data_IF_518748026102
#
_entry.id   IF_518748026102
#
_cell.length_a   1.000
_cell.length_b   1.000
_cell.length_c   1.000
_cell.angle_alpha   90.00
_cell.angle_beta   90.00
_cell.angle_gamma   90.00
#
_symmetry.space_group_name_H-M   'P 1'
#
loop_
_entity.id
_entity.type
_entity.pdbx_description
1 polymer ?
#
# COMPACT_ATOMS: atom_id res chain seq x y z
N UNK A 1 -52.47 18.92 -23.34
CA UNK A 1 -53.75 18.41 -23.68
C UNK A 1 -54.64 18.52 -22.48
N UNK A 2 -55.72 18.99 -22.02
CA UNK A 2 -56.66 19.44 -20.94
C UNK A 2 -57.45 17.62 -21.15
N UNK A 3 -57.11 17.47 -20.35
CA UNK A 3 -57.76 15.53 -19.82
C UNK A 3 -58.88 15.71 -19.52
N UNK A 4 -59.93 16.78 -20.22
CA UNK A 4 -61.10 16.95 -19.65
C UNK A 4 -61.97 16.03 -21.22
N UNK A 5 -62.31 14.84 -20.48
CA UNK A 5 -63.29 13.75 -22.01
C UNK A 5 -63.95 14.67 -22.20
N UNK A 6 -64.33 14.47 -23.75
CA UNK A 6 -65.15 15.27 -24.67
C UNK A 6 -66.35 14.37 -24.96
N UNK A 7 -67.18 14.88 -24.31
CA UNK A 7 -68.84 14.29 -24.19
C UNK A 7 -68.71 14.12 -26.11
N UNK A 8 -69.19 12.57 -26.22
CA UNK A 8 -69.00 12.05 -27.68
C UNK A 8 -70.81 11.89 -27.86
N UNK A 9 -71.75 12.07 -26.89
CA UNK A 9 -73.19 12.44 -27.24
C UNK A 9 -73.65 13.30 -26.30
N UNK A 10 -74.59 13.72 -27.41
CA UNK A 10 -75.70 15.15 -26.89
C UNK A 10 -76.56 14.85 -27.03
N UNK A 11 -78.19 15.13 -25.90
CA UNK A 11 -79.25 14.88 -26.10
C UNK A 11 -80.12 15.69 -27.16
N UNK A 12 -79.26 17.34 -27.57
CA UNK A 12 -79.93 17.73 -28.37
C UNK A 12 -79.05 18.09 -29.34
N UNK A 13 -78.98 19.36 -29.98
CA UNK A 13 -77.83 19.42 -31.21
C UNK A 13 -77.13 20.56 -29.99
N UNK A 14 -75.97 19.97 -30.56
CA UNK A 14 -74.99 21.24 -29.72
C UNK A 14 -74.31 22.38 -30.31
N UNK A 15 -74.17 23.70 -29.36
CA UNK A 15 -73.89 25.16 -29.93
C UNK A 15 -72.98 24.92 -31.34
N UNK A 16 -72.39 24.35 -30.98
CA UNK A 16 -71.01 23.53 -32.07
C UNK A 16 -71.61 22.87 -33.62
N UNK A 17 -72.48 21.63 -33.54
CA UNK A 17 -73.08 21.77 -34.26
C UNK A 17 -74.20 22.31 -35.06
N UNK A 18 -74.58 23.29 -34.68
CA UNK A 18 -75.59 25.15 -34.78
C UNK A 18 -74.91 25.51 -35.78
N UNK A 19 -73.70 26.19 -35.03
CA UNK A 19 -72.83 26.94 -35.97
C UNK A 19 -72.12 26.23 -37.04
N UNK A 20 -72.01 24.89 -37.17
CA UNK A 20 -71.29 24.07 -38.07
C UNK A 20 -72.57 24.38 -39.66
N UNK A 21 -73.80 23.59 -38.96
CA UNK A 21 -74.64 23.73 -39.75
C UNK A 21 -75.37 25.12 -40.80
N UNK A 22 -75.38 26.06 -40.05
CA UNK A 22 -75.26 28.01 -40.51
C UNK A 22 -74.34 28.11 -41.16
N UNK A 23 -72.59 27.46 -41.07
CA UNK A 23 -71.72 27.79 -41.94
C UNK A 23 -72.14 27.63 -43.12
N UNK A 24 -72.30 26.43 -43.46
CA UNK A 24 -73.09 25.57 -45.11
C UNK A 24 -71.39 24.56 -45.40
N UNK A 25 -71.28 24.04 -46.22
CA UNK A 25 -70.52 23.03 -47.21
C UNK A 25 -69.37 24.23 -47.18
N UNK A 26 -67.99 23.53 -46.72
CA UNK A 26 -66.42 24.72 -46.96
C UNK A 26 -65.70 23.49 -47.54
N UNK A 27 -64.40 24.22 -47.83
CA UNK A 27 -62.97 23.42 -47.62
C UNK A 27 -63.04 22.75 -46.08
N UNK A 28 -63.07 23.21 -44.87
CA UNK A 28 -63.14 22.34 -43.53
C UNK A 28 -64.56 21.96 -43.20
N UNK A 29 -65.81 21.85 -43.87
CA UNK A 29 -67.26 21.12 -43.32
C UNK A 29 -67.30 20.11 -44.60
N UNK A 30 -67.87 19.03 -44.36
CA UNK A 30 -68.73 18.69 -45.76
C UNK A 30 -70.22 18.07 -45.27
N UNK A 31 -71.17 17.85 -45.75
CA UNK A 31 -72.44 17.11 -44.97
C UNK A 31 -72.68 15.80 -46.25
N UNK A 32 -73.21 15.20 -45.40
CA UNK A 32 -73.74 13.63 -46.45
C UNK A 32 -75.03 13.71 -45.67
N UNK A 33 -75.52 13.37 -46.74
CA UNK A 33 -76.94 12.69 -46.21
C UNK A 33 -77.09 11.79 -45.21
N UNK A 34 -76.07 10.67 -45.79
CA UNK A 34 -76.50 9.46 -45.22
C UNK A 34 -74.91 8.85 -44.53
N UNK A 35 -74.62 7.67 -44.00
CA UNK A 35 -73.46 7.18 -43.69
C UNK A 35 -73.18 6.27 -44.93
N UNK A 36 -73.80 5.85 -46.08
CA UNK A 36 -73.34 5.26 -47.15
C UNK A 36 -73.11 6.02 -48.12
N UNK A 37 -73.31 7.29 -48.20
CA UNK A 37 -72.65 8.10 -49.03
C UNK A 37 -70.99 9.13 -48.18
N UNK A 38 -70.66 7.96 -47.70
CA UNK A 38 -69.28 8.71 -46.82
C UNK A 38 -68.59 7.29 -47.74
N UNK A 39 -67.67 8.22 -48.44
CA UNK A 39 -66.37 7.73 -48.94
C UNK A 39 -65.02 7.04 -48.50
N UNK A 40 -64.11 6.09 -48.38
CA UNK A 40 -62.67 6.89 -48.46
C UNK A 40 -62.23 7.49 -48.48
N UNK A 41 -62.47 8.01 -49.75
CA UNK A 41 -62.40 9.28 -50.97
C UNK A 41 -62.31 11.13 -50.19
N UNK A 42 -63.62 10.81 -48.95
CA UNK A 42 -64.15 11.91 -48.55
C UNK A 42 -62.95 12.13 -47.08
N UNK A 43 -63.07 10.91 -46.59
CA UNK A 43 -62.10 10.88 -45.34
C UNK A 43 -61.07 11.32 -46.07
N UNK A 44 -60.00 10.55 -46.67
CA UNK A 44 -58.84 11.12 -46.97
C UNK A 44 -58.52 12.27 -47.61
N UNK A 45 -59.74 13.07 -48.33
CA UNK A 45 -59.69 14.54 -48.74
C UNK A 45 -59.44 15.41 -47.56
N UNK A 46 -60.18 14.99 -46.32
CA UNK A 46 -60.81 16.11 -45.21
C UNK A 46 -59.26 16.04 -44.57
N UNK A 47 -58.63 14.44 -44.45
CA UNK A 47 -57.84 14.38 -43.80
C UNK A 47 -56.04 14.93 -44.57
N UNK A 48 -56.33 15.00 -45.73
CA UNK A 48 -54.95 15.95 -46.23
C UNK A 48 -55.32 17.16 -46.23
N UNK A 49 -56.92 17.96 -46.36
CA UNK A 49 -56.41 19.17 -46.27
C UNK A 49 -56.35 19.60 -44.69
N UNK A 50 -56.49 19.25 -43.79
CA UNK A 50 -56.22 19.59 -42.19
C UNK A 50 -54.18 19.24 -42.43
N UNK A 51 -53.72 18.13 -43.16
CA UNK A 51 -52.40 17.89 -43.19
C UNK A 51 -51.75 19.04 -43.71
N UNK A 52 -52.19 19.76 -44.64
CA UNK A 52 -51.57 20.88 -45.65
C UNK A 52 -51.11 21.94 -44.76
N UNK A 53 -51.88 22.13 -43.50
CA UNK A 53 -51.50 23.63 -43.06
C UNK A 53 -51.39 23.42 -41.39
N UNK A 54 -50.86 23.42 -41.01
CA UNK A 54 -50.32 23.09 -39.58
C UNK A 54 -51.09 23.70 -38.47
N UNK A 55 -51.99 24.74 -38.98
CA UNK A 55 -53.10 25.77 -37.97
C UNK A 55 -53.93 24.65 -37.97
N UNK A 56 -54.29 24.00 -39.15
CA UNK A 56 -55.98 23.23 -39.37
C UNK A 56 -55.77 21.73 -38.35
N UNK A 57 -56.60 21.96 -36.91
CA UNK A 57 -56.42 20.81 -36.02
C UNK A 57 -57.45 19.75 -36.66
N UNK A 58 -58.14 19.98 -37.59
CA UNK A 58 -59.61 19.00 -37.70
C UNK A 58 -60.67 19.87 -38.51
N UNK A 59 -61.01 18.97 -39.73
CA UNK A 59 -61.93 19.19 -40.46
C UNK A 59 -63.04 18.48 -40.00
N UNK A 60 -64.43 18.93 -40.43
CA UNK A 60 -65.70 18.28 -39.71
C UNK A 60 -66.39 17.83 -41.03
N UNK A 61 -66.90 16.56 -40.85
CA UNK A 61 -68.58 16.30 -41.54
C UNK A 61 -69.51 15.93 -41.13
N UNK A 62 -70.66 16.11 -41.32
CA UNK A 62 -71.62 16.21 -40.65
C UNK A 62 -72.73 15.05 -41.77
N UNK A 63 -72.92 13.72 -41.02
CA UNK A 63 -74.08 12.90 -41.57
C UNK A 63 -75.49 12.33 -41.32
N UNK A 64 -76.01 12.38 -41.97
CA UNK A 64 -77.59 12.99 -41.77
C UNK A 64 -77.61 14.41 -41.68
N UNK A 65 -77.92 15.47 -43.21
CA UNK A 65 -77.63 16.33 -43.28
C UNK A 65 -77.41 16.82 -44.77
N UNK A 66 -78.28 17.48 -44.77
CA UNK A 66 -78.50 18.04 -46.84
C UNK A 66 -78.09 19.31 -46.79
N UNK A 67 -77.53 19.33 -48.02
CA UNK A 67 -77.09 20.86 -48.48
C UNK A 67 -78.29 21.48 -48.88
N UNK A 68 -78.61 22.54 -48.21
CA UNK A 68 -79.35 23.19 -49.22
C UNK A 68 -79.07 24.82 -49.49
N UNK A 69 -79.31 25.46 -50.54
CA UNK A 69 -78.86 26.80 -51.38
C UNK A 69 -80.03 27.24 -51.23
N UNK A 70 -80.41 28.73 -50.30
CA UNK A 70 -81.80 29.57 -50.48
C UNK A 70 -81.39 30.19 -51.50
N UNK A 71 -82.80 30.21 -52.49
CA UNK A 71 -82.30 31.08 -53.37
C UNK A 71 -82.84 32.75 -53.51
N UNK A 72 -82.84 32.90 -52.69
CA UNK A 72 -83.47 34.53 -52.31
C UNK A 72 -82.07 35.32 -51.77
N UNK A 73 -80.80 34.12 -50.62
CA UNK A 73 -79.67 35.09 -50.52
C UNK A 73 -78.62 34.09 -50.75
N UNK A 74 -78.45 33.71 -51.78
CA UNK A 74 -77.47 32.25 -52.24
C UNK A 74 -76.92 31.63 -51.66
N UNK A 75 -76.98 31.59 -49.91
CA UNK A 75 -76.03 30.82 -48.64
C UNK A 75 -76.33 29.88 -48.73
N UNK A 76 -75.41 28.73 -48.75
CA UNK A 76 -75.95 27.67 -48.21
C UNK A 76 -75.66 27.44 -46.63
N UNK A 77 -76.49 26.32 -46.52
CA UNK A 77 -76.58 25.98 -44.96
C UNK A 77 -76.78 24.21 -44.87
N UNK A 78 -76.47 24.09 -44.08
CA UNK A 78 -77.05 22.52 -43.48
C UNK A 78 -78.49 22.11 -42.97
N UNK A 79 -78.93 21.42 -43.62
CA UNK A 79 -80.44 20.62 -43.39
C UNK A 79 -80.69 19.23 -42.33
N UNK A 80 -80.90 19.39 -41.51
CA UNK A 80 -80.56 17.76 -40.90
C UNK A 80 -81.95 16.65 -41.43
N UNK A 81 -81.70 15.93 -41.50
CA UNK A 81 -82.73 14.87 -42.03
C UNK A 81 -82.46 13.62 -41.38
N UNK A 82 -81.70 13.57 -39.95
CA UNK A 82 -81.65 12.25 -39.77
C UNK A 82 -81.02 11.18 -39.95
N UNK A 83 -80.83 10.10 -39.39
CA UNK A 83 -80.10 8.80 -39.80
C UNK A 83 -80.99 7.56 -39.79
N UNK A 84 -81.84 7.62 -40.62
CA UNK A 84 -82.79 6.31 -40.32
C UNK A 84 -82.79 5.05 -40.07
N UNK A 85 -81.55 4.74 -40.42
CA UNK A 85 -80.72 3.32 -40.25
C UNK A 85 -80.14 3.69 -38.13
N UNK A 86 -80.46 4.64 -37.86
CA UNK A 86 -79.84 4.53 -36.50
C UNK A 86 -78.42 4.93 -36.58
N UNK A 87 -77.76 5.62 -35.41
CA UNK A 87 -76.62 5.74 -35.16
C UNK A 87 -75.36 4.90 -35.00
N UNK A 88 -75.69 4.02 -34.55
CA UNK A 88 -74.88 3.43 -34.21
C UNK A 88 -74.49 2.61 -35.30
N UNK A 89 -75.31 1.77 -36.86
CA UNK A 89 -75.01 1.34 -37.59
C UNK A 89 -74.54 2.32 -38.58
N UNK A 90 -74.54 3.61 -38.46
CA UNK A 90 -74.05 4.71 -38.78
C UNK A 90 -72.60 4.57 -38.60
N UNK A 91 -72.40 4.53 -37.23
CA UNK A 91 -71.05 4.69 -36.69
C UNK A 91 -70.03 3.72 -37.08
N UNK A 92 -70.47 2.54 -36.86
CA UNK A 92 -69.91 0.99 -37.81
C UNK A 92 -69.46 1.08 -39.00
N UNK A 93 -70.42 1.86 -39.93
CA UNK A 93 -70.26 1.93 -41.33
C UNK A 93 -68.97 3.32 -41.36
N UNK A 94 -68.87 4.23 -40.44
CA UNK A 94 -67.88 5.49 -40.87
C UNK A 94 -66.74 4.88 -40.67
N UNK A 95 -66.20 3.99 -39.56
CA UNK A 95 -65.57 2.99 -38.93
C UNK A 95 -64.33 2.00 -40.01
N UNK A 96 -65.57 1.41 -40.95
CA UNK A 96 -65.40 0.98 -41.56
C UNK A 96 -65.27 1.33 -42.89
N UNK A 97 -65.58 2.36 -43.31
CA UNK A 97 -64.70 3.25 -44.45
C UNK A 97 -63.57 4.01 -43.75
N UNK A 98 -63.15 4.49 -42.52
CA UNK A 98 -62.16 4.94 -42.28
C UNK A 98 -60.96 3.75 -42.56
N UNK A 99 -61.67 2.43 -42.16
CA UNK A 99 -60.20 1.07 -42.32
C UNK A 99 -59.85 1.04 -43.50
N UNK A 100 -60.35 1.84 -44.45
CA UNK A 100 -59.72 1.60 -46.02
C UNK A 100 -59.25 2.70 -46.19
N UNK A 101 -59.12 3.80 -45.65
CA UNK A 101 -57.92 4.45 -45.49
C UNK A 101 -56.32 4.36 -45.41
N UNK A 102 -55.32 4.65 -45.65
CA UNK A 102 -53.83 4.32 -46.20
C UNK A 102 -53.19 5.78 -45.91
N UNK A 103 -51.80 5.52 -45.63
CA UNK A 103 -51.02 4.62 -44.74
C UNK A 103 -51.68 3.42 -43.78
N UNK A 104 -52.29 4.44 -42.67
CA UNK A 104 -52.81 3.87 -41.66
C UNK A 104 -54.31 4.94 -41.70
N UNK A 105 -55.26 3.98 -41.15
CA UNK A 105 -56.71 4.82 -40.76
C UNK A 105 -56.71 5.98 -40.62
N UNK A 106 -57.47 6.98 -41.21
CA UNK A 106 -57.49 8.49 -40.48
C UNK A 106 -58.56 8.47 -38.99
N UNK A 107 -57.96 9.54 -38.23
CA UNK A 107 -58.79 9.58 -37.08
C UNK A 107 -60.01 9.75 -37.12
N UNK A 108 -60.84 9.34 -36.20
CA UNK A 108 -62.26 9.74 -36.70
C UNK A 108 -62.59 10.03 -35.33
N UNK A 109 -62.99 11.09 -34.49
CA UNK A 109 -63.69 11.48 -33.23
C UNK A 109 -65.24 11.62 -33.59
N UNK A 110 -66.42 11.17 -33.69
CA UNK A 110 -67.43 10.84 -34.16
C UNK A 110 -68.33 11.44 -32.99
N UNK A 111 -69.15 12.23 -32.99
CA UNK A 111 -69.99 12.45 -31.78
C UNK A 111 -71.36 12.40 -32.11
N UNK A 112 -72.56 11.82 -31.88
CA UNK A 112 -74.13 11.39 -31.43
C UNK A 112 -74.56 13.03 -31.27
N UNK A 113 -75.26 13.40 -32.15
CA UNK A 113 -75.85 14.88 -32.10
C UNK A 113 -77.29 14.92 -31.95
N UNK A 114 -78.24 15.36 -30.91
CA UNK A 114 -79.75 15.41 -31.11
C UNK A 114 -80.48 13.92 -30.56
N UNK A 115 -79.82 13.17 -29.61
CA UNK A 115 -79.97 11.85 -29.44
C UNK A 115 -81.45 11.71 -29.36
N UNK A 116 -82.03 12.79 -28.38
CA UNK A 116 -83.59 12.77 -28.00
C UNK A 116 -84.64 13.22 -28.77
N UNK A 117 -84.16 13.71 -30.02
CA UNK A 117 -85.06 14.79 -31.08
C UNK A 117 -85.37 13.50 -32.21
N UNK A 118 -86.03 14.01 -32.78
CA UNK A 118 -86.73 12.63 -33.98
C UNK A 118 -85.68 12.78 -35.04
N UNK A 119 -84.64 13.42 -35.18
CA UNK A 119 -83.49 13.91 -36.50
C UNK A 119 -82.43 13.36 -36.18
N UNK A 120 -82.01 12.42 -35.43
CA UNK A 120 -80.76 12.26 -34.58
C UNK A 120 -79.33 12.27 -36.39
N UNK A 121 -78.00 13.01 -35.33
CA UNK A 121 -77.34 12.65 -37.19
C UNK A 121 -76.33 13.01 -35.72
N UNK A 122 -74.93 12.49 -37.42
CA UNK A 122 -73.61 12.15 -36.54
C UNK A 122 -72.57 13.66 -36.60
N UNK A 123 -71.88 13.56 -35.94
CA UNK A 123 -70.74 14.89 -36.26
C UNK A 123 -69.73 14.37 -36.09
N UNK A 124 -68.60 14.35 -36.84
CA UNK A 124 -67.44 13.66 -37.46
C UNK A 124 -66.09 14.81 -37.49
N UNK A 125 -65.13 14.81 -36.32
CA UNK A 125 -64.32 15.31 -36.35
C UNK A 125 -63.25 14.36 -37.08
N UNK A 126 -62.50 14.81 -38.46
CA UNK A 126 -61.78 14.02 -39.04
C UNK A 126 -60.37 14.97 -39.18
N UNK A 127 -59.15 13.57 -38.39
CA UNK A 127 -58.32 13.86 -38.12
C UNK A 127 -56.98 12.90 -39.07
N UNK A 128 -55.69 13.66 -39.74
CA UNK A 128 -54.96 12.82 -40.28
C UNK A 128 -53.77 11.96 -39.43
N UNK A 129 -53.82 11.22 -38.99
CA UNK A 129 -52.94 10.11 -38.40
C UNK A 129 -51.71 10.29 -38.71
N UNK A 130 -51.60 9.41 -40.37
CA UNK A 130 -50.36 9.39 -41.09
C UNK A 130 -50.39 10.09 -42.59
N UNK A 131 -50.24 11.07 -42.95
CA UNK A 131 -50.52 12.09 -43.74
C UNK A 131 -49.39 11.62 -44.86
N UNK A 132 -49.71 11.95 -46.18
CA UNK A 132 -50.42 11.87 -47.10
C UNK A 132 -51.06 10.70 -47.01
N UNK A 133 -52.94 10.80 -46.73
CA UNK A 133 -53.86 9.54 -46.71
C UNK A 133 -53.58 9.49 -48.36
N UNK A 134 -54.30 8.54 -48.41
CA UNK A 134 -54.48 7.48 -49.52
C UNK A 134 -56.12 7.05 -49.52
N UNK A 135 -57.35 7.08 -50.43
CA UNK A 135 -58.69 6.37 -50.51
C UNK A 135 -57.30 4.99 -50.63
N UNK A 136 -59.01 4.38 -51.00
CA UNK A 136 -59.19 2.72 -51.34
C UNK A 136 -58.85 2.33 -52.45
N UNK A 137 -58.33 3.35 -53.42
CA UNK A 137 -58.43 3.70 -54.85
C UNK A 137 -56.79 4.47 -54.97
N UNK A 138 -56.00 4.15 -53.72
CA UNK A 138 -54.73 4.83 -54.25
C UNK A 138 -54.59 6.16 -54.70
N UNK A 139 -55.71 7.03 -54.47
CA UNK A 139 -55.25 8.27 -55.08
C UNK A 139 -55.18 9.20 -53.92
N UNK A 140 -54.41 10.08 -53.97
CA UNK A 140 -54.07 11.71 -53.55
C UNK A 140 -54.79 12.73 -53.23
N UNK A 141 -55.89 13.30 -52.67
CA UNK A 141 -56.79 14.10 -53.22
C UNK A 141 -56.96 15.05 -51.64
N UNK A 142 -57.07 16.56 -52.01
CA UNK A 142 -57.45 17.61 -51.33
C UNK A 142 -58.72 18.26 -51.62
N UNK A 143 -58.84 19.38 -50.55
CA UNK A 143 -59.85 20.18 -50.52
C UNK A 143 -59.54 21.30 -51.94
N UNK A 144 -60.33 21.62 -52.58
CA UNK A 144 -60.24 22.78 -53.14
C UNK A 144 -61.55 24.12 -53.43
N UNK A 145 -62.14 24.68 -51.87
CA UNK A 145 -63.38 25.46 -51.64
C UNK A 145 -63.79 23.55 -51.35
N UNK A 146 -65.62 24.02 -51.93
CA UNK A 146 -66.32 22.58 -51.97
C UNK A 146 -66.05 21.22 -53.14
N UNK A 147 -65.27 21.79 -53.71
CA UNK A 147 -64.36 20.50 -55.29
C UNK A 147 -63.16 19.84 -54.21
N UNK A 148 -63.34 18.50 -54.66
CA UNK A 148 -62.10 17.94 -54.67
C UNK A 148 -60.94 18.10 -55.57
N UNK A 149 -59.78 17.89 -55.24
CA UNK A 149 -58.41 17.94 -56.32
C UNK A 149 -57.79 17.16 -56.00
N UNK A 150 -56.88 16.20 -56.85
CA UNK A 150 -55.67 15.89 -57.15
C UNK A 150 -54.88 16.46 -55.97
N UNK A 151 -53.76 16.03 -54.88
CA UNK A 151 -53.13 16.56 -54.47
C UNK A 151 -51.50 17.05 -55.41
N UNK A 152 -50.86 18.45 -55.30
CA UNK A 152 -50.00 18.51 -56.59
C UNK A 152 -48.42 18.20 -55.85
N UNK A 153 -47.54 17.69 -56.59
CA UNK A 153 -46.20 17.16 -56.14
C UNK A 153 -45.53 17.94 -54.91
N UNK A 154 -45.50 19.45 -55.32
CA UNK A 154 -45.06 20.68 -54.23
C UNK A 154 -45.46 20.06 -52.64
N UNK A 155 -46.67 19.54 -52.76
CA UNK A 155 -47.91 19.72 -51.58
C UNK A 155 -47.64 18.35 -50.57
N UNK A 156 -47.33 17.12 -51.75
CA UNK A 156 -47.30 15.85 -51.33
C UNK A 156 -45.88 15.79 -50.65
N UNK A 157 -45.20 16.69 -50.82
CA UNK A 157 -43.79 16.65 -51.02
C UNK A 157 -43.43 16.92 -49.36
N UNK A 158 -43.92 18.54 -48.96
CA UNK A 158 -44.00 19.33 -48.19
C UNK A 158 -45.09 18.22 -46.82
N UNK A 159 -45.75 17.34 -47.04
CA UNK A 159 -46.55 17.06 -46.39
C UNK A 159 -45.30 15.80 -45.63
N UNK A 160 -44.49 15.14 -46.68
CA UNK A 160 -43.48 14.44 -46.29
C UNK A 160 -42.71 14.24 -45.83
N UNK A 161 -41.75 15.87 -46.04
CA UNK A 161 -40.82 16.51 -45.35
C UNK A 161 -41.32 16.77 -43.97
N UNK A 162 -42.33 17.08 -43.66
CA UNK A 162 -42.76 17.54 -42.23
C UNK A 162 -43.00 16.26 -41.52
N UNK A 163 -43.81 15.29 -41.82
CA UNK A 163 -43.67 14.18 -41.22
C UNK A 163 -42.26 13.04 -41.29
N UNK A 164 -41.46 13.37 -41.85
CA UNK A 164 -39.74 12.80 -41.61
C UNK A 164 -39.49 14.01 -40.96
N UNK A 165 -39.24 15.02 -40.77
CA UNK A 165 -38.89 16.43 -39.73
C UNK A 165 -39.16 15.61 -38.19
N UNK A 166 -40.37 15.18 -38.41
CA UNK A 166 -41.09 15.01 -37.00
C UNK A 166 -40.35 14.14 -36.39
N UNK A 167 -40.20 12.90 -37.53
CA UNK A 167 -39.76 11.15 -37.03
C UNK A 167 -38.25 11.10 -36.59
N UNK A 168 -37.76 11.94 -37.64
CA UNK A 168 -36.31 12.49 -37.30
C UNK A 168 -35.70 13.17 -36.15
N UNK A 169 -36.91 14.14 -36.09
CA UNK A 169 -36.43 14.92 -34.54
C UNK A 169 -36.67 13.79 -33.29
N UNK A 170 -38.14 13.18 -33.54
CA UNK A 170 -38.13 12.42 -32.34
C UNK A 170 -37.00 10.82 -32.27
N UNK A 171 -36.35 10.48 -33.28
CA UNK A 171 -35.15 9.59 -33.29
C UNK A 171 -34.14 10.30 -32.54
N UNK A 172 -34.11 11.55 -32.91
CA UNK A 172 -32.89 12.15 -32.57
C UNK A 172 -32.65 12.55 -30.96
N UNK A 173 -33.64 13.38 -30.65
CA UNK A 173 -34.38 13.35 -29.22
C UNK A 173 -34.17 11.93 -28.27
N UNK A 174 -35.14 10.37 -29.06
CA UNK A 174 -34.41 9.37 -27.97
C UNK A 174 -32.72 8.80 -28.03
N UNK A 175 -32.01 9.31 -29.08
CA UNK A 175 -30.79 8.56 -29.31
C UNK A 175 -30.04 9.76 -28.22
N UNK A 176 -30.78 10.65 -28.44
CA UNK A 176 -29.52 11.97 -27.49
C UNK A 176 -29.94 11.63 -25.87
N UNK A 177 -30.84 10.87 -25.83
CA UNK A 177 -31.22 10.77 -24.36
C UNK A 177 -30.40 9.18 -24.20
N UNK A 178 -30.52 8.57 -24.97
CA UNK A 178 -29.68 7.15 -24.65
C UNK A 178 -27.76 7.50 -24.55
N UNK A 179 -27.27 8.19 -25.44
CA UNK A 179 -26.10 8.90 -25.28
C UNK A 179 -25.64 9.47 -24.17
N UNK A 180 -26.73 10.06 -23.59
CA UNK A 180 -26.67 11.03 -22.58
C UNK A 180 -26.76 10.20 -21.03
N UNK A 181 -27.28 8.98 -21.06
CA UNK A 181 -27.05 7.93 -19.96
C UNK A 181 -26.14 7.24 -20.33
N UNK A 182 -25.43 6.92 -21.79
CA UNK A 182 -24.41 5.70 -21.49
C UNK A 182 -23.15 6.19 -21.16
N UNK A 183 -22.96 8.20 -21.44
CA UNK A 183 -21.25 8.98 -20.98
C UNK A 183 -21.77 9.05 -19.77
N UNK A 184 -22.84 8.62 -18.80
CA UNK A 184 -23.42 8.45 -17.54
C UNK A 184 -22.51 8.01 -16.88
N UNK A 185 -23.03 6.63 -17.40
CA UNK A 185 -22.54 5.60 -16.84
C UNK A 185 -21.16 5.19 -17.01
N UNK A 186 -20.28 5.42 -18.14
CA UNK A 186 -19.19 5.34 -18.62
C UNK A 186 -18.21 6.67 -16.77
N UNK A 187 -19.03 7.51 -16.58
CA UNK A 187 -18.37 8.99 -15.77
C UNK A 187 -18.61 7.81 -14.50
N UNK A 188 -19.64 7.04 -14.22
CA UNK A 188 -19.05 6.98 -12.92
C UNK A 188 -18.44 5.18 -12.74
N UNK A 189 -18.56 4.62 -13.81
CA UNK A 189 -17.82 3.51 -14.27
C UNK A 189 -16.35 3.85 -14.34
N UNK A 190 -15.65 5.23 -14.58
CA UNK A 190 -14.25 5.93 -14.08
C UNK A 190 -14.24 6.22 -13.03
N UNK A 191 -15.19 6.91 -12.57
CA UNK A 191 -14.90 7.11 -10.67
C UNK A 191 -14.96 6.14 -10.29
N UNK A 192 -15.57 5.07 -9.88
CA UNK A 192 -15.60 3.71 -9.31
C UNK A 192 -13.75 3.03 -9.69
N UNK A 193 -13.44 3.28 -11.21
CA UNK A 193 -11.56 2.50 -11.06
C UNK A 193 -11.01 3.70 -10.03
N UNK A 194 -11.08 4.85 -10.01
CA UNK A 194 -10.38 6.08 -9.73
C UNK A 194 -10.37 5.74 -7.79
N UNK A 195 -11.89 5.63 -7.43
CA UNK A 195 -12.00 5.14 -5.96
C UNK A 195 -11.15 3.63 -5.89
N UNK A 196 -11.41 2.70 -6.76
CA UNK A 196 -10.32 1.47 -6.79
C UNK A 196 -9.14 1.25 -6.99
N UNK A 197 -8.50 2.53 -7.70
CA UNK A 197 -7.17 2.44 -7.98
C UNK A 197 -6.66 3.45 -6.41
N UNK A 198 -7.19 4.16 -5.59
CA UNK A 198 -6.96 5.02 -4.84
C UNK A 198 -6.94 3.97 -3.30
N UNK A 199 -7.78 3.01 -3.42
CA UNK A 199 -7.82 2.12 -2.26
C UNK A 199 -6.86 0.82 -2.31
N UNK A 200 -6.54 0.89 -3.59
CA UNK A 200 -6.14 -1.03 -3.86
C UNK A 200 -4.78 -0.67 -3.82
N UNK A 201 -4.29 0.62 -4.33
CA UNK A 201 -2.86 0.80 -4.66
C UNK A 201 -2.02 1.68 -4.33
N UNK A 202 -3.25 3.18 -4.23
CA UNK A 202 -2.54 4.49 -3.01
C UNK A 202 -2.15 4.30 -1.77
N UNK A 203 -3.42 3.52 -0.89
CA UNK A 203 -3.03 3.04 0.53
C UNK A 203 -1.90 2.14 1.01
N UNK A 204 -2.36 0.79 0.11
CA UNK A 204 -0.95 0.25 0.51
C UNK A 204 0.69 0.43 0.18
N UNK A 205 0.39 1.66 -0.72
CA UNK A 205 1.78 2.05 -1.16
C UNK A 205 2.46 2.75 -0.04
N UNK A 206 1.58 3.91 0.51
CA UNK A 206 1.64 4.65 2.20
C UNK A 206 2.49 3.74 2.60
N UNK A 207 1.39 2.54 2.76
CA UNK A 207 1.71 1.31 4.33
C UNK A 207 3.28 1.07 4.12
N UNK A 208 3.36 0.81 2.71
CA UNK A 208 4.83 0.07 2.31
C UNK A 208 5.81 1.38 2.61
N UNK A 209 5.32 2.19 2.08
CA UNK A 209 6.57 3.42 2.48
C UNK A 209 6.47 3.91 3.75
N UNK A 210 5.66 3.54 4.88
CA UNK A 210 5.86 3.60 6.40
C UNK A 210 6.24 2.48 7.10
N UNK A 211 6.11 1.51 6.80
CA UNK A 211 6.90 0.23 7.20
C UNK A 211 8.09 0.16 6.74
N UNK A 212 8.74 0.48 5.08
CA UNK A 212 10.13 0.59 5.17
C UNK A 212 10.85 2.12 6.06
N UNK A 213 10.13 2.97 6.34
CA UNK A 213 10.52 4.14 7.07
C UNK A 213 10.76 3.57 8.73
N UNK A 214 10.43 2.98 8.88
CA UNK A 214 10.28 2.30 10.32
C UNK A 214 11.27 1.14 10.62
N UNK A 215 11.45 0.28 9.45
CA UNK A 215 12.77 -0.77 8.82
C UNK A 215 13.79 -0.42 8.92
N UNK A 216 14.04 0.87 7.89
CA UNK A 216 15.41 1.59 8.30
C UNK A 216 15.65 2.30 9.60
N UNK A 217 14.57 2.70 10.37
CA UNK A 217 15.02 3.30 11.75
C UNK A 217 15.05 1.93 12.87
N UNK A 218 14.64 0.95 12.59
CA UNK A 218 15.14 0.27 13.46
C UNK A 218 16.36 -0.62 13.21
N UNK A 219 17.09 -0.42 11.56
CA UNK A 219 18.17 -0.54 11.40
C UNK A 219 19.25 0.17 11.84
N UNK A 220 18.79 1.61 12.00
CA UNK A 220 19.65 2.53 12.71
C UNK A 220 20.08 2.31 14.27
N UNK A 221 18.78 2.19 14.67
CA UNK A 221 19.05 1.28 15.90
C UNK A 221 19.66 0.21 16.48
N UNK A 222 19.44 -0.80 15.79
CA UNK A 222 20.22 -2.15 15.64
C UNK A 222 21.84 -1.63 15.53
N UNK A 223 22.20 -1.08 14.44
CA UNK A 223 23.39 -0.25 14.29
C UNK A 223 23.98 0.43 15.49
N UNK A 224 23.10 1.06 15.83
CA UNK A 224 23.77 2.00 17.24
C UNK A 224 24.04 1.20 18.32
N UNK A 225 23.11 0.04 18.81
CA UNK A 225 23.42 -1.15 19.80
C UNK A 225 23.97 -2.41 19.42
N UNK A 226 24.69 -2.64 18.18
CA UNK A 226 25.67 -2.75 17.63
C UNK A 226 27.16 -2.40 18.25
N UNK A 227 27.03 -0.78 17.33
CA UNK A 227 28.86 -0.46 17.94
C UNK A 227 28.74 -0.26 19.49
N UNK A 228 27.49 -0.12 19.80
CA UNK A 228 27.58 0.17 21.98
C UNK A 228 27.79 -1.44 22.25
N UNK A 229 27.68 -2.31 22.18
CA UNK A 229 27.91 -3.92 22.10
C UNK A 229 29.55 -4.11 21.79
N UNK A 230 30.33 -3.58 20.74
CA UNK A 230 31.41 -3.94 20.32
C UNK A 230 32.27 -2.98 20.92
N UNK A 231 32.00 -1.77 21.88
CA UNK A 231 32.77 -1.05 22.90
C UNK A 231 32.64 -1.64 23.85
N UNK A 232 31.63 -1.90 24.20
CA UNK A 232 31.14 -2.97 26.04
C UNK A 232 32.61 -3.98 25.33
N UNK A 233 32.66 -4.64 24.27
CA UNK A 233 33.38 -6.18 24.53
C UNK A 233 34.66 -5.44 24.38
N UNK A 234 35.22 -4.58 24.09
CA UNK A 234 36.27 -4.01 23.65
C UNK A 234 36.92 -4.10 24.98
N UNK A 235 36.45 -3.47 26.03
CA UNK A 235 36.31 -2.80 27.66
C UNK A 235 36.53 -4.14 28.68
N UNK A 236 35.72 -5.55 27.84
CA UNK A 236 35.35 -6.38 28.42
C UNK A 236 37.10 -7.18 28.36
N UNK A 237 37.75 -7.14 26.61
CA UNK A 237 38.72 -7.87 26.71
C UNK A 237 39.90 -7.09 27.17
N UNK A 238 40.00 -6.15 27.40
CA UNK A 238 40.97 -5.16 28.57
C UNK A 238 40.75 -5.55 29.50
N UNK A 239 39.60 -5.73 30.04
CA UNK A 239 40.00 -6.31 31.74
C UNK A 239 40.21 -7.74 31.80
N UNK A 240 39.87 -8.20 30.93
CA UNK A 240 40.55 -9.86 31.20
C UNK A 240 42.09 -9.59 30.37
N UNK A 241 42.47 -9.16 29.90
CA UNK A 241 43.72 -8.93 29.88
C UNK A 241 44.38 -8.48 31.17
N UNK A 242 44.05 -7.50 31.51
CA UNK A 242 44.41 -7.09 32.93
C UNK A 242 44.20 -8.12 34.03
N UNK A 243 43.08 -9.16 34.09
CA UNK A 243 43.25 -9.64 35.50
C UNK A 243 44.04 -10.93 35.06
N UNK A 244 44.37 -11.49 33.48
CA UNK A 244 45.04 -12.19 33.36
C UNK A 244 46.60 -12.30 34.02
N UNK A 245 46.85 -10.94 33.61
CA UNK A 245 48.27 -10.34 33.95
C UNK A 245 48.27 -10.28 35.35
N UNK A 246 47.47 -10.12 36.13
CA UNK A 246 46.97 -10.18 37.74
C UNK A 246 47.47 -11.45 37.89
N UNK A 247 46.91 -12.02 37.61
CA UNK A 247 47.10 -13.55 37.77
C UNK A 247 48.54 -14.26 38.09
N UNK A 248 49.07 -13.66 36.60
CA UNK A 248 50.20 -14.57 36.58
C UNK A 248 51.56 -13.88 37.14
N UNK A 249 51.62 -12.31 37.83
CA UNK A 249 52.03 -11.64 38.95
C UNK A 249 51.36 -12.71 40.00
N UNK A 250 50.69 -13.02 40.65
CA UNK A 250 50.38 -13.59 41.56
C UNK A 250 50.74 -15.18 41.81
N UNK A 251 50.90 -15.51 40.81
CA UNK A 251 51.76 -17.38 40.52
C UNK A 251 52.93 -17.13 40.87
N UNK A 252 53.85 -16.05 40.00
CA UNK A 252 55.31 -15.93 40.57
C UNK A 252 55.67 -15.51 42.05
N UNK A 253 55.02 -14.52 42.75
CA UNK A 253 54.75 -14.31 44.21
C UNK A 253 54.70 -15.88 44.70
N UNK A 254 53.65 -16.78 44.66
CA UNK A 254 53.65 -18.07 45.25
C UNK A 254 54.88 -19.26 44.94
N UNK A 255 55.23 -19.11 43.87
CA UNK A 255 56.26 -19.57 44.30
C UNK A 255 57.76 -19.21 44.87
N UNK A 256 58.21 -17.73 44.71
CA UNK A 256 58.95 -17.46 45.37
C UNK A 256 59.22 -17.81 47.01
N UNK A 257 57.86 -17.83 47.36
CA UNK A 257 57.77 -18.19 48.78
C UNK A 257 57.88 -19.68 49.13
N UNK A 258 57.61 -20.67 47.88
CA UNK A 258 57.41 -21.91 47.94
C UNK A 258 59.43 -22.04 48.03
N UNK A 259 59.54 -21.36 47.78
CA UNK A 259 61.16 -21.57 47.49
C UNK A 259 62.35 -20.96 48.71
N UNK A 260 61.60 -20.26 49.51
CA UNK A 260 62.23 -20.14 51.00
C UNK A 260 61.77 -20.90 51.88
N UNK A 261 60.91 -22.09 51.90
CA UNK A 261 61.02 -23.07 52.99
C UNK A 261 61.99 -23.41 53.70
N UNK A 262 61.89 -23.99 55.02
CA UNK A 262 62.63 -24.39 55.68
C UNK A 262 63.31 -25.70 55.73
N UNK A 263 62.11 -26.12 55.08
CA UNK A 263 62.19 -28.01 54.42
C UNK A 263 63.25 -27.92 53.18
N UNK A 264 62.90 -26.87 52.37
CA UNK A 264 63.28 -27.38 50.77
C UNK A 264 64.78 -26.51 51.45
N UNK A 265 65.20 -25.32 51.88
CA UNK A 265 66.07 -25.13 52.25
C UNK A 265 67.35 -26.27 52.90
N UNK A 266 66.81 -27.29 54.25
CA UNK A 266 67.38 -28.36 54.53
C UNK A 266 67.81 -29.20 53.92
N UNK A 267 66.66 -29.54 52.45
CA UNK A 267 67.36 -30.74 51.24
C UNK A 267 68.18 -29.94 50.64
N UNK A 268 68.58 -28.86 50.20
CA UNK A 268 69.35 -28.07 49.75
C UNK A 268 70.26 -28.64 49.91
N UNK A 269 70.83 -27.75 51.07
CA UNK A 269 71.99 -28.18 51.61
C UNK A 269 72.67 -29.33 51.65
N UNK A 270 71.71 -30.80 51.84
CA UNK A 270 71.94 -31.82 51.48
C UNK A 270 72.41 -32.18 50.17
N UNK A 271 72.17 -31.89 49.32
CA UNK A 271 71.77 -31.78 47.90
C UNK A 271 73.25 -31.59 47.79
N UNK A 272 73.43 -30.47 47.51
CA UNK A 272 74.79 -29.68 47.34
C UNK A 272 75.89 -29.91 48.23
N UNK A 273 76.19 -30.54 49.30
CA UNK A 273 77.39 -31.15 49.60
C UNK A 273 77.57 -32.80 49.06
N UNK A 274 76.09 -33.70 48.93
CA UNK A 274 76.49 -34.41 48.02
C UNK A 274 77.22 -34.33 46.83
N UNK A 275 76.92 -33.62 46.00
CA UNK A 275 77.07 -33.05 44.76
C UNK A 275 78.63 -32.79 44.72
N UNK A 276 79.09 -32.40 46.28
CA UNK A 276 80.42 -31.78 46.56
C UNK A 276 81.53 -33.12 47.02
N UNK A 277 80.78 -33.72 47.74
CA UNK A 277 81.55 -34.91 47.91
C UNK A 277 81.66 -35.73 46.29
N UNK A 278 80.66 -35.69 45.60
CA UNK A 278 80.92 -36.73 44.57
C UNK A 278 81.98 -35.91 42.98
N UNK A 279 82.04 -34.96 43.23
CA UNK A 279 83.03 -34.28 42.75
C UNK A 279 84.57 -34.60 42.79
N UNK A 280 84.56 -34.45 44.69
CA UNK A 280 86.11 -35.05 45.14
C UNK A 280 86.14 -36.37 44.97
N UNK A 281 84.99 -37.43 45.32
CA UNK A 281 85.85 -38.60 45.20
C UNK A 281 86.05 -39.15 43.38
N UNK A 282 84.95 -37.86 42.13
CA UNK A 282 85.70 -38.41 40.68
C UNK A 282 87.08 -37.96 40.91
N UNK A 283 88.03 -36.75 41.41
CA UNK A 283 88.94 -36.29 41.27
C UNK A 283 89.93 -36.56 41.82
N UNK A 284 90.06 -37.88 43.22
CA UNK A 284 90.60 -38.38 44.21
C UNK A 284 90.43 -40.13 43.70
N UNK A 285 89.22 -40.78 42.96
CA UNK A 285 89.45 -42.28 42.49
C UNK A 285 90.65 -42.92 42.29
N UNK A 286 91.67 -42.45 41.73
CA UNK A 286 92.19 -42.94 41.00
C UNK A 286 93.88 -42.93 41.66
N UNK A 287 94.00 -42.24 43.26
CA UNK A 287 95.03 -41.59 43.84
C UNK A 287 95.04 -42.68 45.51
N UNK A 288 95.11 -43.41 45.31
CA UNK A 288 96.04 -44.19 46.38
C UNK A 288 97.06 -43.67 47.18
N UNK A 289 96.88 -42.31 48.23
CA UNK A 289 97.81 -41.67 48.49
C UNK A 289 97.49 -41.64 50.10
N UNK A 290 98.24 -42.10 51.46
CA UNK A 290 97.97 -41.63 52.29
C UNK A 290 97.51 -39.78 52.69
N UNK A 291 97.98 -39.20 51.89
CA UNK A 291 97.33 -37.56 51.74
C UNK A 291 96.07 -38.04 51.38
N UNK A 292 95.90 -38.30 50.20
CA UNK A 292 94.08 -38.91 49.89
C UNK A 292 93.44 -39.15 50.45
N UNK A 293 93.80 -40.43 51.14
CA UNK A 293 92.88 -40.32 52.57
C UNK A 293 92.98 -39.85 54.05
N UNK A 294 93.68 -38.88 53.80
CA UNK A 294 93.51 -37.86 55.19
C UNK A 294 92.42 -37.26 54.58
N UNK A 295 92.48 -36.18 53.72
CA UNK A 295 91.81 -35.38 52.97
C UNK A 295 90.25 -36.25 52.39
N UNK A 296 90.13 -37.23 52.47
CA UNK A 296 88.76 -37.87 51.93
C UNK A 296 88.06 -37.48 53.50
N UNK A 297 88.74 -37.94 54.69
CA UNK A 297 88.45 -38.04 55.81
C UNK A 297 87.76 -36.30 56.27
N UNK A 298 88.59 -35.52 55.99
CA UNK A 298 88.08 -33.85 56.33
C UNK A 298 86.78 -33.42 55.19
N UNK A 299 87.39 -33.96 54.17
CA UNK A 299 86.34 -33.98 53.06
C UNK A 299 84.47 -33.97 54.09
N UNK A 300 84.77 -35.65 54.30
CA UNK A 300 83.46 -36.40 54.88
C UNK A 300 83.03 -35.42 56.00
N UNK A 301 83.91 -35.48 56.94
CA UNK A 301 83.89 -35.06 58.19
C UNK A 301 82.74 -33.65 57.88
N UNK A 302 83.30 -32.45 56.97
CA UNK A 302 83.15 -30.95 56.84
C UNK A 302 81.76 -31.56 56.23
N UNK A 303 81.83 -32.05 55.20
CA UNK A 303 79.83 -32.48 54.11
C UNK A 303 79.05 -33.01 55.38
N UNK A 304 79.33 -34.04 56.19
CA UNK A 304 78.65 -34.41 57.21
C UNK A 304 77.66 -34.10 58.93
N UNK A 305 78.70 -32.66 58.64
CA UNK A 305 78.21 -31.98 59.83
C UNK A 305 77.08 -31.58 59.59
N UNK A 306 75.77 -31.15 60.92
CA UNK A 306 74.86 -31.23 61.32
C UNK A 306 74.16 -30.12 60.54
N UNK A 307 72.91 -29.94 59.72
CA UNK A 307 72.60 -28.94 58.43
C UNK A 307 71.68 -28.07 59.76
N UNK A 308 72.26 -27.13 59.67
CA UNK A 308 71.13 -25.47 60.52
C UNK A 308 69.77 -25.83 60.82
N UNK A 309 69.23 -25.73 61.66
CA UNK A 309 67.64 -25.29 61.26
C UNK A 309 67.44 -23.93 60.86
N UNK A 310 68.40 -22.77 61.16
CA UNK A 310 68.75 -21.35 60.91
C UNK A 310 68.28 -21.77 59.29
N UNK A 311 67.32 -21.12 58.56
CA UNK A 311 67.26 -20.46 56.95
C UNK A 311 68.77 -20.10 56.88
N UNK A 312 68.73 -18.75 56.96
CA UNK A 312 70.12 -17.60 57.00
C UNK A 312 71.02 -18.80 56.71
N UNK A 313 71.43 -19.79 57.53
CA UNK A 313 72.73 -20.37 57.73
C UNK A 313 72.73 -21.52 56.53
N UNK A 314 71.69 -21.82 56.44
CA UNK A 314 71.24 -23.33 55.08
C UNK A 314 71.84 -22.41 54.07
N UNK A 315 70.88 -21.14 53.29
CA UNK A 315 71.01 -20.70 52.53
C UNK A 315 72.51 -20.06 51.83
N UNK A 316 73.13 -19.39 53.39
CA UNK A 316 74.75 -18.96 52.92
C UNK A 316 75.69 -20.67 52.85
N UNK A 317 75.03 -21.32 53.61
CA UNK A 317 76.17 -23.01 53.00
C UNK A 317 75.41 -23.26 51.76
N UNK A 318 74.63 -23.28 51.69
CA UNK A 318 73.76 -23.60 49.67
C UNK A 318 74.99 -22.75 48.84
N UNK A 319 74.73 -21.66 49.41
CA UNK A 319 76.02 -20.58 48.29
C UNK A 319 77.51 -20.80 48.30
N UNK A 320 77.64 -20.96 49.28
CA UNK A 320 79.46 -21.45 49.87
C UNK A 320 79.40 -23.24 49.05
N UNK A 321 78.87 -24.03 49.02
CA UNK A 321 79.22 -25.12 48.22
C UNK A 321 79.13 -25.02 46.85
N UNK A 322 77.55 -24.50 46.41
CA UNK A 322 77.42 -24.20 44.75
C UNK A 322 78.77 -22.98 44.05
N UNK A 323 78.96 -22.03 44.90
CA UNK A 323 80.57 -21.39 44.45
C UNK A 323 81.44 -22.41 44.31
N UNK A 324 82.11 -23.54 45.46
CA UNK A 324 83.08 -24.46 45.32
C UNK A 324 82.60 -25.24 44.22
N UNK A 325 81.34 -25.66 43.44
CA UNK A 325 81.49 -26.68 42.67
C UNK A 325 81.61 -25.72 41.52
N UNK A 326 80.82 -24.53 41.42
CA UNK A 326 81.46 -23.19 39.75
C UNK A 326 83.13 -23.38 39.94
N UNK A 327 83.54 -22.78 40.91
CA UNK A 327 85.19 -22.79 40.59
C UNK A 327 85.66 -24.10 40.24
N UNK A 328 84.94 -25.40 40.77
CA UNK A 328 85.70 -26.78 40.59
C UNK A 328 85.30 -26.95 38.67
N UNK A 329 84.53 -26.54 38.69
CA UNK A 329 83.92 -26.83 36.95
C UNK A 329 84.99 -25.61 35.68
N UNK A 330 84.95 -24.83 36.63
CA UNK A 330 86.21 -23.53 36.14
C UNK A 330 87.67 -24.12 35.72
N UNK A 331 87.67 -25.12 36.44
CA UNK A 331 89.54 -25.98 36.74
C UNK A 331 89.05 -26.83 35.80
N UNK A 332 90.03 -27.39 35.05
CA UNK A 332 90.44 -28.69 34.22
C UNK A 332 89.88 -29.93 34.92
N UNK A 333 91.18 -29.75 35.85
CA UNK A 333 90.96 -31.24 37.24
C UNK A 333 91.31 -30.64 38.66
N UNK A 334 89.93 -30.84 39.40
CA UNK A 334 90.77 -30.63 41.11
C UNK A 334 91.83 -31.79 41.49
N UNK A 335 92.82 -31.07 41.60
CA UNK A 335 94.11 -31.70 42.53
C UNK A 335 94.03 -31.59 44.18
N UNK A 336 94.56 -32.86 44.44
CA UNK A 336 94.85 -32.92 45.78
C UNK A 336 95.02 -31.30 46.73
N UNK A 337 96.11 -30.59 46.09
CA UNK A 337 96.02 -29.16 46.45
C UNK A 337 94.79 -28.36 46.62
N UNK A 338 94.67 -28.35 45.70
CA UNK A 338 92.82 -27.39 45.52
C UNK A 338 92.26 -27.81 46.42
N UNK A 339 91.79 -29.22 46.67
CA UNK A 339 90.91 -29.80 47.58
C UNK A 339 91.21 -29.88 49.17
N UNK A 340 92.39 -29.70 49.27
CA UNK A 340 92.94 -29.22 50.62
C UNK A 340 92.99 -27.89 51.10
N UNK A 341 93.33 -26.62 49.86
CA UNK A 341 92.96 -25.21 49.99
C UNK A 341 91.80 -25.03 50.54
N UNK A 342 91.05 -25.24 49.25
CA UNK A 342 88.95 -25.08 49.39
C UNK A 342 88.71 -25.80 50.47
N UNK A 343 88.85 -27.13 51.13
CA UNK A 343 88.32 -27.42 52.41
C UNK A 343 88.40 -26.69 53.47
N UNK A 344 90.13 -26.14 53.68
CA UNK A 344 90.34 -25.57 54.76
C UNK A 344 89.31 -24.22 55.14
N UNK A 345 89.04 -23.75 53.48
CA UNK A 345 88.37 -22.36 53.39
C UNK A 345 87.37 -22.37 53.94
N UNK A 346 86.41 -23.25 53.31
CA UNK A 346 85.40 -24.19 53.30
C UNK A 346 84.74 -24.28 54.98
N UNK A 347 85.94 -24.66 55.89
CA UNK A 347 85.80 -25.14 57.10
C UNK A 347 85.72 -23.81 57.74
N UNK A 348 86.67 -23.25 57.65
CA UNK A 348 87.02 -22.05 58.16
C UNK A 348 85.62 -20.82 57.86
N UNK A 349 84.97 -20.50 56.90
CA UNK A 349 83.56 -20.03 56.46
C UNK A 349 83.04 -20.49 57.22
N UNK A 350 82.59 -22.04 57.00
CA UNK A 350 81.25 -22.67 58.21
C UNK A 350 81.26 -22.37 59.32
N UNK A 351 82.72 -21.97 60.12
CA UNK A 351 82.58 -21.95 61.78
C UNK A 351 82.32 -20.77 61.56
N UNK A 352 82.47 -19.48 61.00
CA UNK A 352 82.23 -17.84 61.07
C UNK A 352 81.69 -17.66 59.79
N UNK A 353 80.60 -17.89 59.27
CA UNK A 353 79.70 -17.51 58.78
C UNK A 353 79.62 -15.98 58.21
N UNK A 354 80.47 -15.45 57.08
CA UNK A 354 80.21 -14.14 56.64
C UNK A 354 79.01 -13.81 55.87
N UNK A 355 77.92 -13.18 56.38
CA UNK A 355 76.70 -12.86 55.57
C UNK A 355 77.05 -11.90 54.63
N UNK A 356 76.62 -11.87 53.28
CA UNK A 356 76.48 -10.73 52.58
C UNK A 356 75.68 -9.85 53.09
N UNK A 357 76.19 -8.64 52.87
CA UNK A 357 74.47 -7.34 53.35
C UNK A 357 73.36 -7.57 51.94
N UNK A 358 72.34 -7.81 52.21
CA UNK A 358 71.40 -8.32 51.29
C UNK A 358 71.07 -6.98 50.24
N UNK A 359 71.34 -7.04 49.02
CA UNK A 359 70.97 -6.55 47.91
C UNK A 359 69.76 -6.00 48.27
N UNK A 360 69.51 -4.56 48.60
CA UNK A 360 67.89 -3.78 48.55
C UNK A 360 67.69 -3.43 47.14
N UNK A 361 66.51 -3.92 46.27
CA UNK A 361 66.52 -3.09 44.96
C UNK A 361 66.21 -1.97 44.76
N UNK A 362 66.72 -1.01 43.84
CA UNK A 362 66.93 0.15 43.68
C UNK A 362 65.20 1.12 43.93
N UNK A 363 65.13 1.03 45.14
CA UNK A 363 63.71 1.69 45.19
C UNK A 363 63.60 2.90 44.74
N UNK A 364 64.64 3.91 44.63
CA UNK A 364 64.15 5.02 43.50
C UNK A 364 63.88 4.70 42.11
N UNK A 365 64.51 3.46 41.34
CA UNK A 365 64.21 3.92 40.19
C UNK A 365 62.56 3.28 39.86
N UNK A 366 62.01 2.77 40.48
CA UNK A 366 60.39 2.04 40.87
C UNK A 366 59.43 3.43 41.36
N UNK A 367 60.14 4.13 42.42
CA UNK A 367 59.24 5.23 42.60
C UNK A 367 59.18 5.93 41.67
N UNK A 368 60.11 6.35 41.00
CA UNK A 368 60.53 7.27 40.24
C UNK A 368 59.68 6.69 38.54
N UNK A 369 59.14 5.57 38.36
CA UNK A 369 58.69 5.18 37.58
C UNK A 369 57.14 5.52 37.61
N UNK A 370 56.78 5.38 38.62
CA UNK A 370 55.27 4.90 39.16
C UNK A 370 54.70 6.37 39.39
N UNK A 371 55.73 7.58 39.81
CA UNK A 371 55.43 9.50 39.94
C UNK A 371 55.40 9.67 38.54
N UNK A 372 55.90 8.94 37.56
CA UNK A 372 56.11 9.36 36.24
C UNK A 372 54.56 8.78 35.84
N UNK A 373 54.17 7.50 35.77
CA UNK A 373 52.87 7.11 35.39
C UNK A 373 51.66 7.81 35.45
N UNK A 374 52.14 8.18 36.79
CA UNK A 374 51.27 9.70 37.85
C UNK A 374 50.89 10.67 37.26
N UNK A 375 52.08 11.16 36.66
CA UNK A 375 51.74 12.39 36.15
C UNK A 375 51.67 12.58 34.52
N UNK A 376 51.26 11.16 33.71
CA UNK A 376 51.32 11.23 32.23
C UNK A 376 49.17 10.91 32.75
N UNK A 377 48.64 10.28 33.19
CA UNK A 377 47.36 9.89 33.78
C UNK A 377 46.67 11.21 33.97
N UNK A 378 45.50 11.76 32.89
CA UNK A 378 44.61 12.91 33.25
C UNK A 378 44.00 12.95 34.44
N UNK A 379 43.41 12.19 35.29
CA UNK A 379 42.61 11.69 36.29
C UNK A 379 43.51 11.82 37.52
N UNK A 380 45.38 11.72 37.29
CA UNK A 380 45.28 11.41 38.17
C UNK A 380 45.50 12.54 39.92
N UNK A 381 45.17 12.33 40.74
CA UNK A 381 45.84 13.45 41.95
C UNK A 381 46.87 13.40 42.12
N UNK A 382 48.14 12.94 41.87
CA UNK A 382 49.60 13.87 41.83
C UNK A 382 49.27 14.90 40.46
N UNK A 383 48.61 15.04 39.35
CA UNK A 383 48.75 15.65 38.55
C UNK A 383 47.37 17.28 38.46
N UNK A 384 46.71 16.65 39.39
CA UNK A 384 45.59 17.93 39.88
C UNK A 384 45.90 18.58 41.24
N UNK A 385 47.11 17.76 41.95
CA UNK A 385 48.20 18.60 42.91
C UNK A 385 49.35 19.59 42.69
N UNK A 386 49.89 19.30 41.22
CA UNK A 386 51.02 19.74 40.59
C UNK A 386 50.45 20.94 40.38
N UNK A 387 49.32 20.81 39.20
CA UNK A 387 48.53 22.07 38.81
C UNK A 387 47.96 23.02 39.45
N UNK A 388 48.01 22.89 40.68
CA UNK A 388 47.50 23.55 42.07
C UNK A 388 48.91 24.35 42.51
N UNK A 389 49.67 23.79 42.54
CA UNK A 389 51.65 24.43 43.12
C UNK A 389 51.69 25.44 42.08
N UNK A 390 51.10 25.04 40.75
CA UNK A 390 51.68 26.20 39.64
C UNK A 390 50.85 27.36 39.14
N UNK A 391 49.64 26.89 39.87
CA UNK A 391 48.60 28.38 39.92
C UNK A 391 48.74 29.11 41.31
#
# INVERSE_FOLDING_TARGET
>A
MDGVARPTRFQHTSSDAKALLAAGESGRFEFKRDANAVESKTLATLANWVALEPSREVAHLLVGVDEVTNPATGLTYGIVRGLPKGLEKSVARLQDVASTTYPIPVDLFIVEEAVEEDLPFLRVEVRPTMPPHFDGQGRRQTRMGRSTRPMADEELLQVYLDREAGTFAARFRHTSVELREAVGAVGTQVDQISDAIERRVGAPLEELAATARQAVSAAEDAEAAAMNAGSAADMVEYGVTKVERMVSDLQEVVDELHEDSLESLVLRVAQVRREVWWEFTADTWTRSSAGAERLARVVHEVLSAEISLEATRNTWEVGLWEDVLTDRKAQAKGTLRWWTATVEEARGLLQTPVYPAPELPDMRAELQADRDGALEDPNSLTRKFTNLLDS
#
